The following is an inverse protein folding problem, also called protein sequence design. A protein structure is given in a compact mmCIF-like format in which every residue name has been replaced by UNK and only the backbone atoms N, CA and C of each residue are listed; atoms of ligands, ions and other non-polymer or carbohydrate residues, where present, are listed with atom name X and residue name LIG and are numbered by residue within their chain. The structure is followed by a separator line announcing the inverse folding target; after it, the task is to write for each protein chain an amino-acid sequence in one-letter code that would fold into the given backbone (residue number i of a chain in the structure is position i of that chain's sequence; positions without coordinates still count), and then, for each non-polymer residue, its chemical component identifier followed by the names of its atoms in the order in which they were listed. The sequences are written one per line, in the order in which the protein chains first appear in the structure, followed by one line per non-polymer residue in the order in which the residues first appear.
data_IF_136637771838
#
_entry.id   IF_136637771838
#
_cell.length_a   1.000
_cell.length_b   1.000
_cell.length_c   1.000
_cell.angle_alpha   90.00
_cell.angle_beta   90.00
_cell.angle_gamma   90.00
#
_symmetry.space_group_name_H-M   'P 1'
#
loop_
_entity.id
_entity.type
_entity.pdbx_description
1 polymer ?
#
# COMPACT_ATOMS: atom_id res chain seq x y z
N UNK A 1 19.61 -20.82 22.78
CA UNK A 1 19.54 -19.22 22.93
C UNK A 1 19.43 -18.73 21.32
N UNK A 2 19.64 -19.31 19.96
CA UNK A 2 20.20 -18.99 18.76
C UNK A 2 18.52 -19.16 18.07
N UNK A 3 17.56 -19.40 18.59
CA UNK A 3 16.22 -19.70 17.81
C UNK A 3 15.52 -18.73 17.81
N UNK A 4 15.36 -18.19 18.85
CA UNK A 4 14.47 -16.73 19.39
C UNK A 4 14.87 -15.64 18.48
N UNK A 5 16.30 -15.36 18.17
CA UNK A 5 16.81 -14.21 17.12
C UNK A 5 16.91 -14.55 16.13
N UNK A 6 16.80 -15.20 15.66
CA UNK A 6 16.82 -15.70 14.01
C UNK A 6 15.07 -15.48 14.03
N UNK A 7 13.87 -15.65 14.54
CA UNK A 7 13.07 -15.70 14.21
C UNK A 7 12.01 -14.28 14.04
N UNK A 8 12.94 -13.31 14.71
CA UNK A 8 12.77 -11.97 14.99
C UNK A 8 13.40 -11.21 13.92
N UNK A 9 14.74 -12.19 13.83
CA UNK A 9 15.59 -11.30 12.41
C UNK A 9 14.85 -11.64 11.02
N UNK A 10 14.24 -12.71 10.71
CA UNK A 10 12.93 -13.48 10.07
C UNK A 10 12.27 -12.47 9.33
N UNK A 11 11.26 -12.16 10.76
CA UNK A 11 9.85 -11.64 10.43
C UNK A 11 10.30 -9.79 9.88
N UNK A 12 11.50 -9.60 10.70
CA UNK A 12 11.94 -7.99 10.33
C UNK A 12 12.60 -7.87 8.87
N UNK A 13 13.56 -9.05 8.12
CA UNK A 13 13.64 -8.90 7.37
C UNK A 13 12.32 -9.22 5.85
N UNK A 14 11.45 -9.52 6.47
CA UNK A 14 10.41 -10.16 5.79
C UNK A 14 9.35 -8.99 5.14
N UNK A 15 8.72 -7.69 6.84
CA UNK A 15 8.58 -6.33 6.60
C UNK A 15 9.42 -5.35 5.74
N UNK A 16 10.57 -5.44 5.89
CA UNK A 16 11.60 -4.76 4.62
C UNK A 16 11.15 -5.02 3.90
N UNK A 17 11.24 -6.12 3.62
CA UNK A 17 11.77 -6.73 1.88
C UNK A 17 10.25 -6.28 1.35
N UNK A 18 8.77 -6.86 2.33
CA UNK A 18 7.23 -5.86 1.61
C UNK A 18 8.06 -4.83 1.46
N UNK A 19 8.06 -3.79 2.32
CA UNK A 19 7.65 -2.43 2.26
C UNK A 19 8.58 -2.04 1.17
N UNK A 20 9.84 -2.50 0.99
CA UNK A 20 10.73 -2.03 -0.42
C UNK A 20 9.87 -2.69 -1.85
N UNK A 21 9.68 -3.98 -1.86
CA UNK A 21 8.53 -4.24 -2.96
C UNK A 21 7.72 -3.42 -3.26
N UNK A 22 6.68 -2.93 -2.16
CA UNK A 22 5.40 -1.89 -2.01
C UNK A 22 5.94 -0.96 -2.97
N UNK A 23 7.18 -0.08 -2.12
CA UNK A 23 7.68 1.44 -2.70
C UNK A 23 7.93 1.26 -3.78
N UNK A 24 8.94 0.15 -4.21
CA UNK A 24 9.41 -0.34 -5.47
C UNK A 24 8.37 0.21 -6.38
N UNK A 25 7.06 -0.95 -6.52
CA UNK A 25 5.87 -0.66 -7.46
C UNK A 25 5.25 0.28 -7.31
N UNK A 26 5.00 1.37 -6.16
CA UNK A 26 4.07 2.67 -6.62
C UNK A 26 5.10 3.86 -7.24
N UNK A 27 6.25 3.60 -7.22
CA UNK A 27 7.75 4.44 -7.96
C UNK A 27 7.35 3.60 -9.65
N UNK A 28 7.78 2.83 -9.49
CA UNK A 28 8.02 2.00 -10.78
C UNK A 28 7.06 1.75 -11.81
N UNK A 29 6.04 2.10 -11.09
CA UNK A 29 4.56 1.51 -12.32
C UNK A 29 4.57 2.99 -13.27
N UNK A 30 4.16 3.92 -12.91
CA UNK A 30 4.31 4.92 -13.49
C UNK A 30 5.24 5.10 -14.01
N UNK A 31 6.98 5.26 -13.89
CA UNK A 31 8.19 5.37 -14.77
C UNK A 31 8.10 4.55 -15.44
N UNK A 32 7.51 3.26 -15.85
CA UNK A 32 7.86 1.94 -16.82
C UNK A 32 6.59 2.21 -17.29
N UNK A 33 5.57 2.90 -17.27
CA UNK A 33 4.81 3.18 -18.53
C UNK A 33 4.51 4.87 -18.70
N UNK A 34 5.71 5.64 -18.60
CA UNK A 34 5.32 7.02 -18.60
C UNK A 34 5.55 7.89 -19.96
N UNK A 35 6.06 6.38 -21.42
CA UNK A 35 5.66 6.69 -22.85
C UNK A 35 4.49 6.34 -23.32
N UNK A 36 3.41 6.35 -22.22
CA UNK A 36 2.06 5.95 -22.62
C UNK A 36 1.29 7.12 -21.87
N UNK A 37 1.72 7.72 -21.28
CA UNK A 37 1.27 8.45 -20.11
C UNK A 37 0.94 9.72 -20.47
N UNK A 38 -0.25 10.87 -20.45
CA UNK A 38 0.01 11.92 -20.39
C UNK A 38 1.00 12.42 -19.18
N UNK A 39 1.21 13.99 -19.55
CA UNK A 39 2.39 14.88 -18.58
C UNK A 39 1.29 14.67 -17.27
N UNK A 40 0.44 15.25 -17.22
CA UNK A 40 -0.07 14.87 -15.33
C UNK A 40 -1.15 13.76 -15.93
N UNK A 41 -1.06 12.79 -14.63
CA UNK A 41 -2.37 11.80 -14.78
C UNK A 41 -3.40 12.60 -14.02
N UNK A 42 -5.12 12.19 -14.26
CA UNK A 42 -5.45 11.93 -13.31
C UNK A 42 -5.78 11.37 -11.91
N UNK A 43 -5.30 11.56 -10.83
CA UNK A 43 -5.57 11.35 -9.31
C UNK A 43 -6.36 11.57 -8.88
N UNK A 44 -7.38 12.01 -9.21
CA UNK A 44 -8.86 12.23 -8.33
C UNK A 44 -9.97 12.81 -8.83
N UNK A 45 -11.60 11.50 -8.36
CA UNK A 45 -12.57 11.80 -9.50
C UNK A 45 -13.33 12.38 -8.58
N UNK A 46 -14.15 13.05 -9.14
CA UNK A 46 -15.47 13.69 -8.76
C UNK A 46 -16.37 13.32 -7.99
N UNK A 47 -17.00 12.91 -6.76
CA UNK A 47 -18.09 12.07 -6.26
C UNK A 47 -19.23 12.32 -7.28
N UNK A 48 -20.03 13.37 -7.59
CA UNK A 48 -21.05 13.81 -8.83
C UNK A 48 -20.46 13.08 -10.34
N UNK A 49 -20.31 13.84 -10.88
CA UNK A 49 -20.02 13.00 -12.64
C UNK A 49 -19.40 11.52 -12.26
N UNK A 50 -18.54 11.59 -11.66
CA UNK A 50 -17.76 10.64 -11.37
C UNK A 50 -16.23 10.73 -12.72
N UNK A 51 -16.16 11.58 -13.52
CA UNK A 51 -14.91 12.44 -13.71
C UNK A 51 -14.08 13.11 -13.38
N UNK A 52 -12.96 12.88 -13.85
CA UNK A 52 -11.65 13.36 -13.28
C UNK A 52 -11.45 14.63 -13.48
N UNK A 53 -11.21 15.18 -12.29
CA UNK A 53 -10.91 16.57 -11.62
C UNK A 53 -10.28 17.09 -11.12
N UNK A 54 -8.99 16.44 -10.68
CA UNK A 54 -7.76 16.62 -10.09
C UNK A 54 -6.32 16.40 -10.55
N UNK A 55 -5.70 16.48 -10.82
CA UNK A 55 -4.78 15.69 -11.43
C UNK A 55 -2.80 16.25 -11.11
N UNK A 56 -2.11 15.12 -11.20
CA UNK A 56 -0.52 15.40 -10.76
C UNK A 56 0.34 15.30 -11.87
N UNK A 57 1.66 15.93 -11.69
CA UNK A 57 2.53 15.72 -12.67
C UNK A 57 3.01 14.13 -12.71
N UNK A 58 3.70 12.96 -13.59
CA UNK A 58 4.14 11.81 -13.24
C UNK A 58 4.47 11.93 -11.46
N UNK A 59 5.67 12.91 -12.33
CA UNK A 59 6.63 12.44 -10.68
C UNK A 59 6.30 12.64 -9.18
N UNK A 60 4.89 13.40 -8.99
CA UNK A 60 4.31 13.50 -7.84
C UNK A 60 2.95 12.24 -7.62
N UNK A 61 2.29 11.97 -9.05
CA UNK A 61 1.56 10.84 -8.80
C UNK A 61 2.67 9.59 -8.38
N UNK A 62 3.91 9.20 -8.56
CA UNK A 62 4.86 8.14 -7.80
C UNK A 62 5.05 8.35 -7.00
N UNK A 63 5.44 9.09 -6.73
CA UNK A 63 6.45 9.67 -5.41
C UNK A 63 5.48 10.01 -3.68
N UNK A 64 4.03 10.69 -4.21
CA UNK A 64 3.45 11.07 -2.97
C UNK A 64 2.28 9.32 -2.70
N UNK A 65 1.90 8.58 -3.13
CA UNK A 65 1.77 7.35 -2.68
C UNK A 65 3.13 6.64 -1.99
N UNK A 66 3.88 6.88 -3.07
CA UNK A 66 4.78 5.87 -2.29
C UNK A 66 5.83 6.57 -0.52
N UNK A 67 5.51 8.10 -0.50
CA UNK A 67 5.58 8.62 0.53
C UNK A 67 4.57 7.95 1.68
N UNK A 68 2.96 8.17 1.44
CA UNK A 68 2.15 7.81 1.66
C UNK A 68 2.10 5.87 3.03
N UNK A 69 3.09 6.00 1.62
CA UNK A 69 3.53 4.06 2.19
C UNK A 69 3.73 3.75 3.45
N UNK A 70 5.39 4.94 3.09
CA UNK A 70 6.64 4.74 3.70
C UNK A 70 6.41 5.07 5.61
N UNK A 71 5.00 6.35 5.27
CA UNK A 71 4.68 6.79 6.67
C UNK A 71 3.53 5.97 7.14
N UNK A 72 2.98 5.01 6.14
CA UNK A 72 1.63 4.43 7.19
C UNK A 72 2.36 3.23 7.96
N UNK A 73 3.80 2.36 7.03
CA UNK A 73 4.44 1.23 7.29
C UNK A 73 5.10 1.76 8.42
N UNK A 74 5.85 3.22 9.02
CA UNK A 74 6.64 3.01 10.38
C UNK A 74 5.56 3.52 11.08
N UNK A 75 4.41 4.10 11.20
CA UNK A 75 3.20 4.29 11.93
C UNK A 75 2.89 2.86 12.62
N UNK A 76 2.69 1.89 11.65
CA UNK A 76 2.23 0.29 12.08
C UNK A 76 3.47 -0.28 13.17
N UNK A 77 4.54 -0.40 12.33
CA UNK A 77 5.82 -0.60 12.97
C UNK A 77 6.26 0.09 14.21
N UNK A 78 6.06 1.48 14.45
CA UNK A 78 6.15 2.05 15.40
C UNK A 78 5.22 1.83 16.58
N UNK A 79 3.87 1.64 16.45
CA UNK A 79 2.51 1.45 16.66
C UNK A 79 2.70 -0.26 17.58
N UNK A 80 3.30 -1.15 16.62
CA UNK A 80 3.48 -2.40 17.15
C UNK A 80 4.62 -2.70 18.31
N UNK A 81 5.92 -1.66 18.19
CA UNK A 81 6.84 -1.47 19.03
C UNK A 81 6.57 -0.55 20.68
N UNK A 82 5.65 0.04 20.13
CA UNK A 82 5.04 0.66 21.38
C UNK A 82 4.19 -0.09 22.35
N UNK A 83 3.04 -0.77 21.42
CA UNK A 83 2.03 -1.74 22.22
C UNK A 83 2.98 -2.78 23.07
N UNK A 84 3.97 -3.49 22.15
CA UNK A 84 5.18 -4.58 23.17
C UNK A 84 6.00 -4.34 23.79
N UNK A 85 6.16 -2.64 24.56
CA UNK A 85 7.17 -2.11 25.43
C UNK A 85 6.00 -2.22 26.59
N UNK A 86 4.46 -1.48 26.23
CA UNK A 86 3.58 -0.88 27.31
C UNK A 86 2.85 -2.34 27.42
N UNK A 87 2.62 -3.23 27.24
CA UNK A 87 2.29 -5.11 27.88
C UNK A 87 3.37 -5.38 28.63
N UNK A 88 2.47 -5.70 29.98
CA UNK A 88 3.02 -6.76 30.90
C UNK A 88 2.68 -8.15 30.61
N UNK A 89 1.78 -8.41 30.09
CA UNK A 89 0.68 -9.49 29.70
C UNK A 89 1.88 -10.08 28.56
N UNK A 90 2.41 -11.34 28.49
CA UNK A 90 3.30 -12.04 27.32
C UNK A 90 2.75 -12.80 26.59
N UNK A 91 1.10 -13.23 26.82
CA UNK A 91 0.51 -13.31 25.58
C UNK A 91 -0.11 -12.07 24.50
N UNK A 92 0.40 -11.07 24.60
CA UNK A 92 0.15 -9.76 23.83
C UNK A 92 1.01 -9.30 23.90
N UNK A 93 2.40 -9.36 24.42
CA UNK A 93 3.92 -9.13 23.98
C UNK A 93 4.27 -9.67 22.47
N UNK A 94 4.43 -9.12 21.53
CA UNK A 94 4.81 -9.79 20.62
C UNK A 94 3.73 -9.77 19.03
N UNK A 95 2.80 -9.68 19.35
CA UNK A 95 1.53 -9.64 18.49
C UNK A 95 2.19 -8.26 17.71
N UNK A 96 2.09 -8.44 15.85
CA UNK A 96 2.32 -7.46 15.10
C UNK A 96 1.31 -6.42 15.08
N UNK A 97 0.90 -5.56 14.71
CA UNK A 97 -0.32 -4.25 14.56
C UNK A 97 -0.13 -5.17 12.90
N UNK A 98 -2.01 -5.76 12.97
CA UNK A 98 -2.09 -5.88 11.09
C UNK A 98 -2.28 -4.77 10.32
N UNK A 99 -2.30 -4.81 8.88
CA UNK A 99 -2.13 -3.89 8.31
C UNK A 99 -1.43 -3.72 7.43
N UNK A 100 -0.03 -4.05 7.75
CA UNK A 100 1.13 -3.85 6.51
C UNK A 100 0.57 -4.25 5.54
N UNK A 101 0.01 -5.67 5.01
CA UNK A 101 -0.02 -6.11 3.81
C UNK A 101 -1.02 -5.26 3.21
N UNK A 102 -1.97 -5.80 3.82
CA UNK A 102 -3.80 -4.81 3.34
C UNK A 102 -3.34 -3.44 3.21
N UNK A 103 -2.58 -2.75 3.37
CA UNK A 103 -2.41 -1.43 3.07
C UNK A 103 -1.18 -1.07 2.08
N UNK A 104 -0.58 -2.28 1.69
CA UNK A 104 0.75 -2.13 0.92
C UNK A 104 -0.43 -2.56 -0.51
N UNK A 105 -1.26 -3.88 -0.51
CA UNK A 105 -2.38 -4.09 -1.45
C UNK A 105 -3.48 -2.94 -2.08
N UNK A 106 -3.67 -2.54 -0.99
CA UNK A 106 -4.93 -1.50 -1.29
C UNK A 106 -4.18 0.17 -2.20
N UNK A 107 -2.78 0.71 -1.31
CA UNK A 107 -1.84 1.48 -2.12
C UNK A 107 -1.72 0.87 -3.80
N UNK A 108 -1.01 -0.21 -3.81
CA UNK A 108 -0.39 -0.42 -4.88
C UNK A 108 -2.05 -0.66 -5.87
N UNK A 109 -3.06 -1.44 -5.44
CA UNK A 109 -4.10 -1.58 -6.34
C UNK A 109 -4.17 -0.30 -6.95
N UNK A 110 -4.62 0.65 -6.26
CA UNK A 110 -5.33 2.28 -6.06
C UNK A 110 -4.37 3.02 -7.44
N UNK A 111 -2.65 2.67 -6.75
CA UNK A 111 -1.83 2.94 -8.44
C UNK A 111 -1.89 2.39 -9.86
N UNK A 112 -2.26 1.21 -9.65
CA UNK A 112 -2.14 0.28 -10.65
C UNK A 112 -3.69 1.13 -11.31
N UNK A 113 -4.38 0.83 -10.90
CA UNK A 113 -6.16 1.57 -11.45
C UNK A 113 -5.82 2.88 -12.11
N UNK A 114 -4.93 3.77 -11.12
CA UNK A 114 -5.02 5.18 -12.02
C UNK A 114 -3.87 5.19 -13.01
N UNK A 115 -2.95 4.28 -12.80
CA UNK A 115 -2.22 4.54 -14.21
C UNK A 115 -2.81 3.58 -15.53
N UNK A 116 -3.46 2.87 -15.07
CA UNK A 116 -4.61 1.90 -16.20
C UNK A 116 -5.36 2.53 -16.54
N UNK A 117 -6.16 3.67 -15.99
CA UNK A 117 -7.36 4.92 -16.70
C UNK A 117 -6.61 5.87 -17.38
N UNK A 118 -5.23 6.43 -16.64
CA UNK A 118 -4.79 6.88 -17.68
C UNK A 118 -3.78 6.48 -19.07
N UNK A 119 -3.87 5.59 -18.99
CA UNK A 119 -3.01 4.71 -20.55
C UNK A 119 -3.23 5.21 -21.65
N UNK A 120 -2.37 5.87 -22.59
CA UNK A 120 -2.93 5.99 -24.28
C UNK A 120 -3.79 7.36 -24.10
N UNK A 121 -4.16 7.81 -23.22
CA UNK A 121 -4.62 9.13 -22.97
C UNK A 121 -3.39 10.17 -23.21
N UNK A 122 -4.41 11.57 -24.19
CA UNK A 122 -3.15 13.16 -24.19
C UNK A 122 -2.95 13.59 -23.44
N UNK A 123 -4.13 14.08 -22.73
CA UNK A 123 -4.23 14.82 -21.45
C UNK A 123 -5.48 14.13 -20.02
N UNK A 124 -5.15 14.28 -19.04
CA UNK A 124 -5.88 13.67 -17.85
C UNK A 124 -7.24 13.79 -17.36
N UNK A 125 -7.95 14.82 -18.07
CA UNK A 125 -9.38 14.74 -18.63
C UNK A 125 -10.08 13.56 -19.17
N UNK A 126 -9.42 13.07 -19.85
CA UNK A 126 -9.76 11.84 -20.38
C UNK A 126 -9.67 10.49 -20.35
N UNK A 127 -9.01 10.78 -19.06
CA UNK A 127 -8.94 9.26 -18.06
C UNK A 127 -10.29 8.54 -17.89
N UNK A 128 -10.62 6.99 -18.03
CA UNK A 128 -11.22 6.38 -17.86
C UNK A 128 -11.77 6.21 -15.93
N UNK A 129 -13.14 5.86 -16.27
CA UNK A 129 -13.50 6.08 -14.90
C UNK A 129 -12.62 4.88 -13.40
N UNK A 130 -12.12 5.18 -12.40
CA UNK A 130 -11.92 4.14 -11.40
C UNK A 130 -12.76 3.47 -10.62
N UNK A 131 -14.01 3.78 -10.59
CA UNK A 131 -14.75 2.83 -9.71
C UNK A 131 -14.78 1.37 -9.48
N UNK A 132 -14.70 0.65 -10.96
CA UNK A 132 -14.44 -0.68 -10.97
C UNK A 132 -13.51 -1.14 -10.09
N UNK A 133 -12.50 -0.84 -10.38
CA UNK A 133 -11.03 -1.21 -10.08
C UNK A 133 -10.76 -0.29 -8.39
N UNK A 134 -11.60 0.79 -7.92
CA UNK A 134 -11.31 0.70 -7.03
C UNK A 134 -12.39 -0.19 -5.90
N UNK A 135 -13.42 -0.22 -6.48
CA UNK A 135 -14.02 -1.66 -5.72
C UNK A 135 -13.45 -2.89 -5.83
N UNK A 136 -12.28 -3.45 -5.95
CA UNK A 136 -11.63 -4.74 -6.96
C UNK A 136 -10.25 -4.59 -6.23
N UNK A 137 -10.33 -3.25 -5.94
CA UNK A 137 -8.93 -3.03 -4.69
C UNK A 137 -9.13 -2.59 -3.37
N UNK A 138 -10.21 -2.49 -2.77
CA UNK A 138 -11.09 -2.24 -1.68
C UNK A 138 -11.39 -4.05 -1.36
N UNK A 139 -11.73 -5.02 -2.00
CA UNK A 139 -11.99 -5.68 -1.92
C UNK A 139 -11.07 -7.09 -1.81
N UNK A 140 -9.60 -6.35 -2.30
CA UNK A 140 -8.62 -7.22 -2.24
C UNK A 140 -7.69 -6.95 -0.89
N UNK A 141 -8.00 -5.86 -0.96
CA UNK A 141 -7.38 -4.71 0.70
C UNK A 141 -7.76 -5.90 2.15
N UNK A 142 -9.28 -6.04 1.74
CA UNK A 142 -10.18 -6.04 3.26
C UNK A 142 -9.61 -8.00 3.08
N UNK A 143 -9.92 -8.69 1.82
CA UNK A 143 -9.22 -10.01 1.92
C UNK A 143 -7.77 -10.07 2.55
N UNK A 144 -6.82 -9.51 2.00
CA UNK A 144 -5.51 -9.35 2.63
C UNK A 144 -5.48 -9.04 3.78
N UNK A 145 -6.05 -8.40 4.75
CA UNK A 145 -6.45 -7.65 6.19
C UNK A 145 -7.14 -8.59 7.04
N UNK A 146 -7.76 -9.05 6.49
CA UNK A 146 -8.32 -10.83 7.16
C UNK A 146 -8.01 -11.79 7.24
N UNK A 147 -6.92 -12.34 5.88
CA UNK A 147 -5.70 -13.18 6.04
C UNK A 147 -4.80 -13.00 7.40
N UNK A 148 -4.35 -11.82 7.41
CA UNK A 148 -3.51 -10.85 8.29
C UNK A 148 -3.26 -11.25 10.13
N UNK A 149 -4.73 -10.60 9.94
CA UNK A 149 -5.38 -10.80 11.07
C UNK A 149 -5.82 -12.44 11.29
N UNK A 150 -6.18 -12.96 10.67
CA UNK A 150 -6.58 -14.77 11.06
C UNK A 150 -4.89 -15.38 11.57
N UNK A 151 -4.04 -14.61 10.38
CA UNK A 151 -2.74 -15.37 10.88
C UNK A 151 -2.15 -14.85 12.66
N UNK A 152 -2.45 -13.14 12.58
CA UNK A 152 -2.14 -13.32 13.99
C UNK A 152 -2.95 -13.72 15.19
N UNK A 153 -4.16 -14.18 14.90
CA UNK A 153 -4.83 -14.82 16.13
C UNK A 153 -4.16 -15.93 16.50
N UNK A 154 -3.66 -17.07 15.07
CA UNK A 154 -3.12 -18.38 15.43
C UNK A 154 -1.87 -18.14 15.96
N UNK A 155 -1.05 -17.47 16.48
CA UNK A 155 0.43 -17.30 17.11
C UNK A 155 1.27 -17.33 15.58
N UNK A 156 0.93 -17.17 14.42
CA UNK A 156 2.03 -17.41 13.66
C UNK A 156 2.76 -16.17 13.01
N UNK A 157 3.90 -16.17 14.17
CA UNK A 157 5.23 -15.67 13.48
C UNK A 157 6.04 -15.21 14.73
#
# INVERSE_FOLDING_TARGET
MSEGTERKRGGALGIAVWCAMVTAVLVGLPWATSSRLPERLATHWGAGDGGPDGSMPLWAAAFFPALAWVVLALLIVALGRWRGRATSDPETRGRSVPGLVSGGVLLVGAQASIVRVNLDHADWRQAGSVTLWAAVTLGAAVVAGLAEWAVARRGGL
#
